data_IF_294228685296
#
_entry.id   IF_294228685296
#
_cell.length_a   1.000
_cell.length_b   1.000
_cell.length_c   1.000
_cell.angle_alpha   90.00
_cell.angle_beta   90.00
_cell.angle_gamma   90.00
#
_symmetry.space_group_name_H-M   'P 1'
#
loop_
_entity.id
_entity.type
_entity.pdbx_description
1 polymer ?
#
# COMPACT_ATOMS: atom_id res chain seq x y z
N UNK A 1 26.86 6.49 50.97
CA UNK A 1 26.78 7.14 51.40
C UNK A 1 25.54 8.00 50.98
N UNK A 2 24.35 8.56 51.82
CA UNK A 2 24.26 9.20 52.93
C UNK A 2 23.93 10.51 52.39
N UNK A 3 23.05 10.64 52.55
CA UNK A 3 22.21 12.06 53.55
C UNK A 3 22.08 13.45 52.54
N UNK A 4 21.23 14.04 52.93
CA UNK A 4 19.91 14.34 53.57
C UNK A 4 18.80 15.27 53.04
N UNK A 5 17.70 15.15 54.02
CA UNK A 5 16.52 16.13 53.65
C UNK A 5 16.55 17.62 54.52
N UNK A 6 16.15 17.96 53.58
CA UNK A 6 15.48 19.40 54.64
C UNK A 6 13.74 19.47 54.42
N UNK A 7 13.13 19.64 55.38
CA UNK A 7 11.90 20.04 54.79
C UNK A 7 11.90 21.62 55.03
N UNK A 8 11.03 22.64 54.70
CA UNK A 8 10.53 23.84 55.44
C UNK A 8 9.00 24.04 55.05
N UNK A 9 8.15 24.29 56.30
CA UNK A 9 7.18 24.89 56.45
C UNK A 9 6.85 26.14 56.33
N UNK A 10 5.80 26.65 55.89
CA UNK A 10 4.76 27.33 56.24
C UNK A 10 4.81 28.95 55.06
N UNK A 11 3.60 29.61 55.10
CA UNK A 11 2.74 29.13 55.87
C UNK A 11 1.42 30.34 54.86
N UNK A 12 0.14 30.32 55.02
CA UNK A 12 -0.96 30.64 54.50
C UNK A 12 -0.75 32.36 53.65
N UNK A 13 -1.36 32.49 52.57
CA UNK A 13 -2.68 33.66 52.52
C UNK A 13 -4.02 33.33 51.49
N UNK A 14 -4.79 33.49 52.07
CA UNK A 14 -6.20 33.37 51.01
C UNK A 14 -5.70 34.69 50.50
N UNK A 15 -6.40 34.31 49.43
CA UNK A 15 -7.70 35.68 48.98
C UNK A 15 -8.24 35.25 47.41
N UNK A 16 -9.36 35.33 47.86
CA UNK A 16 -10.27 34.96 47.37
C UNK A 16 -11.14 35.74 46.77
N UNK A 17 -11.14 36.04 45.09
CA UNK A 17 -11.88 36.68 43.84
C UNK A 17 -11.58 36.58 42.59
N UNK A 18 -12.53 36.07 42.09
CA UNK A 18 -12.75 36.05 40.46
C UNK A 18 -12.62 34.91 39.56
N UNK A 19 -13.33 34.41 39.44
CA UNK A 19 -14.35 33.58 38.43
C UNK A 19 -14.35 34.38 37.31
N UNK A 20 -13.66 34.26 36.27
CA UNK A 20 -13.67 34.18 34.72
C UNK A 20 -13.34 32.96 33.75
N UNK A 21 -14.75 32.54 33.85
CA UNK A 21 -14.79 31.27 32.80
C UNK A 21 -13.75 31.55 31.78
N UNK A 22 -12.82 31.96 31.31
CA UNK A 22 -12.40 31.80 30.24
C UNK A 22 -12.45 30.65 29.51
N UNK A 23 -13.49 30.70 28.40
CA UNK A 23 -13.38 29.63 27.30
C UNK A 23 -12.49 29.48 26.77
N UNK A 24 -11.73 28.82 27.01
CA UNK A 24 -10.13 28.45 26.24
C UNK A 24 -10.45 27.29 24.96
N UNK A 25 -11.00 28.25 23.92
CA UNK A 25 -10.90 27.59 22.43
C UNK A 25 -9.39 27.03 22.44
N UNK A 26 -8.91 25.67 23.11
CA UNK A 26 -7.96 25.61 22.15
C UNK A 26 -8.60 25.50 20.46
N UNK A 27 -8.22 26.29 20.05
CA UNK A 27 -8.05 26.04 18.22
C UNK A 27 -6.57 25.38 18.30
N UNK A 28 -6.69 23.89 18.21
CA UNK A 28 -5.87 23.33 17.46
C UNK A 28 -5.30 23.65 16.44
N UNK A 29 -4.34 24.63 16.45
CA UNK A 29 -3.84 24.93 14.67
C UNK A 29 -3.43 23.92 14.60
N UNK A 30 -3.62 22.93 13.56
CA UNK A 30 -3.36 21.81 12.61
C UNK A 30 -2.74 22.64 12.12
N UNK A 31 -1.26 22.22 12.28
CA UNK A 31 -0.09 22.73 11.31
C UNK A 31 -0.75 22.45 9.69
N UNK A 32 -0.58 22.52 8.78
CA UNK A 32 -0.69 22.42 7.55
C UNK A 32 0.03 21.13 7.15
N UNK A 33 1.81 21.64 8.13
CA UNK A 33 2.73 20.40 7.37
C UNK A 33 2.51 19.32 8.11
N UNK A 34 1.79 18.98 8.90
CA UNK A 34 1.36 17.74 9.54
C UNK A 34 0.11 16.94 9.08
N UNK A 35 -0.51 17.67 8.00
CA UNK A 35 -1.38 17.50 7.20
C UNK A 35 -0.87 17.11 5.81
N UNK A 36 0.37 17.37 5.25
CA UNK A 36 1.04 16.91 3.97
C UNK A 36 1.24 15.64 3.91
N UNK A 37 1.70 14.61 4.91
CA UNK A 37 2.25 13.36 4.59
C UNK A 37 0.81 12.95 4.61
N UNK A 38 0.21 12.96 5.37
CA UNK A 38 -1.53 11.97 5.26
C UNK A 38 -2.01 12.05 4.14
N UNK A 39 -1.79 13.54 3.37
CA UNK A 39 -2.60 13.51 2.18
C UNK A 39 -2.24 13.26 1.16
N UNK A 40 -0.42 13.25 1.11
CA UNK A 40 0.23 12.55 -0.32
C UNK A 40 0.01 10.64 0.44
N UNK A 41 0.15 10.36 1.78
CA UNK A 41 -0.07 8.72 1.60
C UNK A 41 -1.14 8.40 1.00
N UNK A 42 -2.48 9.24 1.22
CA UNK A 42 -3.81 8.88 0.66
C UNK A 42 -3.70 8.84 -0.68
N UNK A 43 -2.74 9.52 -1.57
CA UNK A 43 -3.00 9.53 -2.88
C UNK A 43 -1.95 8.36 -3.61
N UNK A 44 -0.90 7.75 -2.91
CA UNK A 44 -0.26 6.60 -3.62
C UNK A 44 -1.28 5.69 -3.58
N UNK A 45 -0.88 4.53 -4.77
CA UNK A 45 -1.92 3.46 -4.63
C UNK A 45 -1.10 2.16 -3.72
N UNK A 46 -1.95 1.73 -3.44
CA UNK A 46 -1.71 0.94 -1.87
C UNK A 46 -2.06 -0.51 -2.68
N UNK A 47 -1.34 -1.74 -2.59
CA UNK A 47 -1.81 -2.79 -2.98
C UNK A 47 -2.47 -3.70 -1.71
N UNK A 48 -3.90 -3.81 -1.87
CA UNK A 48 -4.90 -4.45 -1.30
C UNK A 48 -4.92 -5.84 -1.31
N UNK A 49 -4.55 -6.06 -2.24
CA UNK A 49 -4.95 -8.12 -2.63
C UNK A 49 -4.02 -8.27 -3.28
N UNK A 50 -3.66 -9.69 -3.88
CA UNK A 50 -3.08 -10.39 -4.67
C UNK A 50 -3.42 -11.97 -4.55
N UNK A 51 -3.94 -12.25 -5.09
CA UNK A 51 -4.35 -13.99 -5.41
C UNK A 51 -3.49 -14.94 -6.77
N UNK A 52 -3.04 -16.02 -6.08
CA UNK A 52 -2.51 -16.71 -6.62
C UNK A 52 -3.47 -17.95 -6.98
N UNK A 53 -3.95 -18.23 -7.89
CA UNK A 53 -4.86 -19.87 -8.38
C UNK A 53 -4.92 -20.06 -10.09
N UNK A 54 -3.92 -19.26 -11.09
CA UNK A 54 -3.69 -19.93 -12.34
C UNK A 54 -2.19 -20.15 -12.41
N UNK A 55 -1.98 -21.19 -11.98
CA UNK A 55 -0.84 -21.98 -11.75
C UNK A 55 -0.55 -22.77 -12.98
N UNK A 56 0.11 -22.32 -13.89
CA UNK A 56 0.60 -22.62 -15.31
C UNK A 56 -1.24 -22.95 -16.08
N UNK A 57 -2.08 -22.10 -15.64
CA UNK A 57 -3.53 -22.40 -16.26
C UNK A 57 -4.20 -21.15 -17.19
N UNK A 58 -3.15 -19.90 -17.58
CA UNK A 58 -4.22 -18.82 -18.62
C UNK A 58 -4.43 -19.35 -19.37
N UNK A 59 -5.62 -19.31 -20.16
CA UNK A 59 -5.99 -20.28 -21.60
C UNK A 59 -5.13 -19.61 -22.34
N UNK A 60 -5.37 -20.47 -23.42
CA UNK A 60 -4.83 -19.96 -24.95
C UNK A 60 -5.42 -18.51 -25.58
N UNK A 61 -7.13 -17.85 -25.11
CA UNK A 61 -7.16 -17.26 -25.74
C UNK A 61 -6.95 -15.62 -24.89
N UNK A 62 -5.75 -16.01 -23.74
CA UNK A 62 -5.04 -14.88 -23.20
C UNK A 62 -4.17 -14.15 -23.91
N UNK A 63 -3.45 -15.40 -24.93
CA UNK A 63 -2.52 -14.91 -26.51
C UNK A 63 -2.90 -13.23 -26.76
N UNK A 64 -4.25 -13.23 -26.73
CA UNK A 64 -4.89 -11.82 -27.42
C UNK A 64 -4.50 -10.36 -26.06
N UNK A 65 -3.93 -11.19 -25.34
CA UNK A 65 -4.01 -9.39 -23.98
C UNK A 65 -2.29 -10.06 -24.01
N UNK A 66 -1.75 -10.98 -23.59
CA UNK A 66 -0.36 -10.63 -23.90
C UNK A 66 -0.03 -12.26 -24.87
N UNK A 67 0.83 -12.19 -25.62
CA UNK A 67 1.61 -13.12 -26.73
C UNK A 67 2.02 -14.52 -25.73
N UNK A 68 2.91 -14.50 -25.29
CA UNK A 68 3.25 -15.18 -24.24
C UNK A 68 2.17 -15.98 -23.02
N UNK A 69 1.05 -15.14 -22.63
CA UNK A 69 0.33 -15.82 -21.46
C UNK A 69 -0.05 -16.86 -21.61
N UNK A 70 -0.30 -17.99 -22.73
CA UNK A 70 -0.91 -19.35 -22.31
C UNK A 70 -0.19 -20.12 -21.87
N UNK A 71 -0.51 -21.05 -21.09
CA UNK A 71 0.06 -21.69 -19.85
C UNK A 71 1.21 -21.17 -19.25
N UNK A 72 1.03 -19.91 -18.77
CA UNK A 72 1.59 -19.58 -18.01
C UNK A 72 0.74 -19.17 -16.66
N UNK A 73 1.43 -18.94 -15.71
CA UNK A 73 0.68 -18.27 -14.45
C UNK A 73 0.31 -17.09 -14.75
N UNK A 74 -0.80 -16.85 -13.62
CA UNK A 74 -1.94 -15.71 -13.66
C UNK A 74 -2.23 -15.15 -11.92
N UNK A 75 -1.52 -13.84 -12.12
CA UNK A 75 -1.99 -13.69 -10.54
C UNK A 75 -2.27 -11.61 -10.85
N UNK A 76 -4.02 -11.76 -10.53
CA UNK A 76 -4.54 -10.83 -9.95
C UNK A 76 -3.80 -10.16 -8.67
N UNK A 77 -3.76 -8.92 -8.90
CA UNK A 77 -3.30 -7.65 -7.98
C UNK A 77 -4.70 -6.81 -7.59
N UNK A 78 -5.30 -6.47 -6.91
CA UNK A 78 -6.28 -5.12 -6.54
C UNK A 78 -5.63 -4.12 -5.92
N UNK A 79 -5.37 -2.83 -6.41
CA UNK A 79 -5.06 -1.83 -5.93
C UNK A 79 -6.18 -1.06 -5.22
N UNK A 80 -5.75 0.43 -4.25
CA UNK A 80 -6.78 1.12 -3.73
C UNK A 80 -6.89 2.34 -4.69
N UNK A 81 -6.14 2.46 -6.05
CA UNK A 81 -6.73 3.54 -6.91
C UNK A 81 -6.55 3.05 -8.28
N UNK A 82 -6.85 3.67 -9.39
CA UNK A 82 -6.42 3.34 -10.55
C UNK A 82 -5.18 3.57 -11.65
N UNK A 83 -4.73 2.27 -12.09
CA UNK A 83 -3.18 2.45 -12.21
C UNK A 83 -3.22 2.90 -13.83
N UNK A 84 -1.98 3.33 -14.29
CA UNK A 84 -2.22 4.19 -15.86
C UNK A 84 -1.50 2.79 -16.59
N UNK A 85 -2.62 2.28 -17.64
CA UNK A 85 -1.91 1.29 -18.09
C UNK A 85 -1.14 1.42 -18.92
N UNK A 86 0.03 2.64 -19.12
CA UNK A 86 0.94 3.45 -19.99
C UNK A 86 2.04 2.97 -19.69
N UNK A 87 2.20 2.79 -18.38
CA UNK A 87 3.23 3.40 -17.22
C UNK A 87 3.23 1.88 -16.64
N UNK A 88 2.80 0.63 -16.53
CA UNK A 88 2.70 -1.00 -15.91
C UNK A 88 3.52 -1.53 -17.01
N UNK A 89 4.25 -1.90 -15.78
CA UNK A 89 5.23 -3.42 -16.10
C UNK A 89 5.57 -4.46 -15.78
N UNK A 90 5.51 -5.48 -15.87
CA UNK A 90 5.87 -6.54 -15.03
C UNK A 90 7.16 -6.71 -14.17
N UNK A 91 8.22 -5.77 -14.76
CA UNK A 91 9.18 -5.41 -14.39
C UNK A 91 9.08 -4.63 -13.06
N UNK A 92 8.26 -4.01 -12.86
CA UNK A 92 7.99 -3.39 -11.43
C UNK A 92 7.45 -4.34 -10.12
N UNK A 93 7.50 -5.64 -10.41
CA UNK A 93 6.63 -6.66 -9.40
C UNK A 93 8.39 -8.10 -9.20
N UNK A 94 8.26 -7.94 -7.94
CA UNK A 94 9.19 -8.92 -7.69
C UNK A 94 8.20 -10.23 -6.67
N UNK A 95 8.28 -11.49 -7.21
CA UNK A 95 7.35 -12.19 -6.42
C UNK A 95 8.60 -12.87 -5.52
N UNK A 96 8.23 -13.54 -4.72
CA UNK A 96 8.91 -14.20 -3.39
C UNK A 96 8.31 -15.28 -3.38
N UNK A 97 8.89 -16.46 -3.91
CA UNK A 97 8.42 -18.30 -3.96
C UNK A 97 8.61 -19.00 -2.35
N UNK A 98 8.03 -19.81 -2.13
CA UNK A 98 8.10 -20.87 -0.43
C UNK A 98 9.72 -21.01 -0.75
N UNK A 99 10.59 -21.37 -1.30
CA UNK A 99 11.89 -21.90 -0.99
C UNK A 99 12.68 -19.94 -0.96
N UNK A 100 12.10 -18.79 -1.30
CA UNK A 100 13.08 -17.60 -1.03
C UNK A 100 13.39 -17.24 -2.82
N UNK A 101 13.13 -17.90 -3.38
CA UNK A 101 13.38 -17.30 -5.30
C UNK A 101 12.66 -16.16 -4.98
N UNK A 102 13.55 -14.93 -5.76
CA UNK A 102 12.82 -14.34 -6.26
C UNK A 102 12.33 -13.95 -8.10
N UNK A 103 11.29 -13.54 -8.10
CA UNK A 103 10.98 -13.60 -9.92
C UNK A 103 10.28 -12.25 -10.05
N UNK A 104 10.58 -12.02 -11.29
CA UNK A 104 9.80 -10.83 -11.94
C UNK A 104 8.80 -10.89 -12.51
N UNK A 105 7.76 -10.47 -12.50
CA UNK A 105 6.79 -11.01 -13.77
C UNK A 105 7.23 -10.35 -14.92
N UNK A 106 6.84 -11.46 -15.76
CA UNK A 106 7.05 -10.88 -17.61
C UNK A 106 6.29 -10.12 -18.35
N UNK A 107 5.34 -9.68 -17.68
CA UNK A 107 4.77 -8.83 -17.49
C UNK A 107 3.25 -8.40 -16.83
N UNK A 108 2.76 -7.34 -16.86
CA UNK A 108 1.34 -6.60 -16.06
C UNK A 108 0.55 -6.03 -16.63
N UNK A 109 -0.74 -5.91 -17.01
CA UNK A 109 -1.77 -5.70 -17.38
C UNK A 109 -2.98 -5.28 -16.89
N UNK A 110 -3.75 -4.78 -17.06
CA UNK A 110 -4.80 -4.10 -16.64
C UNK A 110 -6.31 -4.50 -17.48
N UNK A 111 -5.92 -5.41 -18.29
CA UNK A 111 -6.75 -6.33 -18.95
C UNK A 111 -7.60 -7.45 -18.78
N UNK A 112 -8.78 -8.14 -18.78
CA UNK A 112 -9.40 -7.64 -19.61
C UNK A 112 -10.03 -6.40 -18.75
N UNK A 113 -10.09 -6.28 -17.85
CA UNK A 113 -11.03 -5.09 -16.80
C UNK A 113 -10.20 -4.10 -17.33
N UNK A 114 -10.89 -3.37 -18.30
CA UNK A 114 -10.30 -2.18 -19.00
C UNK A 114 -11.57 -0.79 -18.90
N UNK A 115 -12.55 -1.20 -18.25
CA UNK A 115 -13.94 -0.10 -17.91
C UNK A 115 -13.33 0.95 -17.08
N UNK A 116 -14.07 1.57 -17.13
CA UNK A 116 -14.27 3.07 -15.48
C UNK A 116 -14.33 2.23 -14.56
N UNK A 117 -13.35 2.58 -13.40
CA UNK A 117 -12.57 1.74 -12.02
C UNK A 117 -12.86 0.55 -12.35
N UNK A 118 -12.29 -0.24 -12.91
CA UNK A 118 -11.74 -1.38 -13.24
C UNK A 118 -10.08 -1.23 -12.97
N UNK A 119 -9.60 -0.13 -13.93
CA UNK A 119 -8.14 -0.33 -13.83
C UNK A 119 -7.25 -0.23 -12.12
N UNK A 120 -7.79 -0.90 -11.24
CA UNK A 120 -7.64 -0.92 -10.25
C UNK A 120 -6.94 -2.52 -10.01
N UNK A 121 -6.95 -3.33 -11.18
CA UNK A 121 -6.79 -4.86 -11.04
C UNK A 121 -5.74 -4.82 -12.38
N UNK A 122 -4.64 -5.06 -11.84
CA UNK A 122 -3.30 -5.76 -12.93
C UNK A 122 -3.16 -7.00 -12.65
N UNK A 123 -3.47 -7.63 -13.72
CA UNK A 123 -2.85 -9.14 -13.68
C UNK A 123 -1.26 -8.80 -14.37
N UNK A 124 -0.79 -9.86 -13.22
CA UNK A 124 0.81 -10.14 -13.78
C UNK A 124 0.73 -12.02 -14.15
N UNK A 125 1.98 -11.75 -15.01
CA UNK A 125 1.59 -13.05 -15.94
C UNK A 125 3.08 -13.46 -15.66
N UNK A 126 3.57 -14.87 -15.49
CA UNK A 126 4.80 -15.42 -15.66
C UNK A 126 5.25 -16.51 -15.07
N UNK A 127 6.22 -16.84 -14.78
CA UNK A 127 6.41 -18.22 -14.46
C UNK A 127 6.50 -17.59 -12.54
N UNK A 128 5.71 -17.97 -11.60
CA UNK A 128 5.75 -17.34 -10.19
C UNK A 128 5.47 -18.91 -8.86
N UNK A 129 6.13 -20.31 -9.79
CA UNK A 129 6.76 -21.05 -8.58
C UNK A 129 4.71 -21.79 -8.99
N UNK A 130 4.75 -23.02 -8.21
CA UNK A 130 3.27 -23.81 -8.57
C UNK A 130 3.41 -24.69 -7.14
N UNK A 131 1.86 -25.18 -6.87
CA UNK A 131 1.75 -25.97 -6.24
C UNK A 131 1.44 -27.47 -6.55
N UNK A 132 1.74 -28.09 -5.44
CA UNK A 132 2.23 -27.91 -3.48
C UNK A 132 3.39 -27.50 -3.38
N UNK A 133 4.69 -27.56 -4.39
CA UNK A 133 5.77 -28.03 -4.22
C UNK A 133 6.63 -26.29 -4.25
N UNK A 134 6.13 -25.13 -4.50
CA UNK A 134 6.95 -23.92 -4.46
C UNK A 134 6.41 -22.70 -4.69
N UNK A 135 4.65 -22.61 -4.15
CA UNK A 135 4.30 -21.27 -4.12
C UNK A 135 4.71 -20.32 -4.29
N UNK A 136 4.21 -19.03 -4.96
CA UNK A 136 4.61 -17.98 -4.48
C UNK A 136 4.02 -17.20 -2.88
N UNK A 137 4.69 -16.76 -2.03
CA UNK A 137 4.12 -16.49 -0.95
C UNK A 137 4.35 -15.06 -0.33
N UNK A 138 4.69 -14.20 -1.56
CA UNK A 138 4.64 -12.72 -1.79
C UNK A 138 4.75 -12.35 -2.70
N UNK A 139 4.51 -11.31 -3.10
CA UNK A 139 4.69 -9.71 -4.19
C UNK A 139 4.93 -8.80 -3.28
N UNK A 140 5.69 -7.72 -4.54
CA UNK A 140 5.78 -6.70 -3.69
C UNK A 140 6.55 -5.43 -4.83
N UNK A 141 6.07 -4.57 -5.13
CA UNK A 141 5.95 -3.23 -5.88
C UNK A 141 7.57 -2.74 -5.46
N UNK A 142 8.38 -2.72 -6.53
CA UNK A 142 9.92 -2.38 -6.91
C UNK A 142 10.09 -1.50 -7.84
N UNK A 143 9.25 -1.07 -8.58
CA UNK A 143 9.32 -0.01 -9.90
C UNK A 143 8.43 1.09 -9.14
N UNK A 144 8.28 2.20 -10.05
CA UNK A 144 7.51 2.91 -9.85
C UNK A 144 5.95 2.94 -10.31
N UNK A 145 4.75 2.90 -9.60
CA UNK A 145 3.54 2.51 -10.17
C UNK A 145 2.96 4.04 -10.19
N UNK A 146 2.55 4.39 -11.43
CA UNK A 146 1.46 5.49 -11.61
C UNK A 146 0.15 6.06 -11.49
N UNK A 147 -0.40 6.37 -10.76
CA UNK A 147 -1.78 6.11 -11.32
C UNK A 147 -2.10 7.13 -12.34
N UNK A 148 -3.64 6.81 -12.85
CA UNK A 148 -4.25 7.62 -13.61
C UNK A 148 -4.40 8.73 -12.89
N UNK A 149 -4.46 10.08 -13.57
CA UNK A 149 -4.18 11.25 -13.07
C UNK A 149 -6.16 11.42 -13.44
N UNK A 150 -6.80 11.40 -12.20
CA UNK A 150 -8.01 11.35 -12.06
C UNK A 150 -8.43 12.76 -12.88
N UNK A 151 -10.09 12.35 -12.78
CA UNK A 151 -10.74 13.03 -13.65
C UNK A 151 -11.77 13.67 -12.67
#
# INVERSE_FOLDING_TARGET
MALQKVFIRSLWLLFVLGAFSTCDSRRTDVELSDLVPSIQSAREPKMLTAFFGLDNALPEFSRILYSNAPGQDGMPIVFSHELDPDELDGADFEITTQNGSKLIAEAAILRPANEAYELRTALLIGEFGNHPDNPPVSVKVIGDLLTRKGH
#
